data_IF_488526925480
#
_entry.id   IF_488526925480
#
_cell.length_a   1.000
_cell.length_b   1.000
_cell.length_c   1.000
_cell.angle_alpha   90.00
_cell.angle_beta   90.00
_cell.angle_gamma   90.00
#
_symmetry.space_group_name_H-M   'P 1'
#
loop_
_entity.id
_entity.type
_entity.pdbx_description
1 polymer ?
#
# COMPACT_ATOMS: atom_id res chain seq x y z
N UNK A 1 12.20 2.65 2.21
CA UNK A 1 11.75 2.76 3.53
C UNK A 1 11.09 4.40 4.08
N UNK A 2 10.21 3.57 5.59
CA UNK A 2 9.92 5.06 5.76
C UNK A 2 10.70 5.43 6.84
N UNK A 3 10.68 7.04 6.95
CA UNK A 3 11.35 7.47 8.33
C UNK A 3 10.75 8.99 8.88
N UNK A 4 10.82 9.49 9.77
CA UNK A 4 10.14 10.68 10.06
C UNK A 4 11.11 11.58 10.49
N UNK A 5 12.44 11.24 10.16
CA UNK A 5 13.56 12.30 9.72
C UNK A 5 13.49 13.51 9.81
N UNK A 6 12.48 13.78 9.03
CA UNK A 6 12.26 15.09 7.73
C UNK A 6 10.91 15.88 8.77
N UNK A 7 10.34 15.44 10.14
CA UNK A 7 9.49 15.47 11.39
C UNK A 7 8.11 15.21 11.04
N UNK A 8 7.87 14.74 9.62
CA UNK A 8 6.91 13.70 9.40
C UNK A 8 7.28 12.28 8.74
N UNK A 9 6.78 10.98 8.99
CA UNK A 9 6.94 9.87 8.64
C UNK A 9 6.66 10.08 6.69
N UNK A 10 7.59 9.75 6.17
CA UNK A 10 8.09 9.93 4.70
C UNK A 10 8.61 8.83 4.01
N UNK A 11 8.34 8.43 2.94
CA UNK A 11 9.02 7.00 2.31
C UNK A 11 10.24 7.94 1.74
N UNK A 12 11.32 7.13 1.63
CA UNK A 12 13.10 7.32 0.92
C UNK A 12 13.22 5.97 0.72
N UNK A 13 14.29 6.43 -0.41
CA UNK A 13 15.08 5.47 -1.27
C UNK A 13 16.31 5.74 -0.64
N UNK A 14 17.59 4.85 -0.84
CA UNK A 14 18.83 4.78 -0.69
C UNK A 14 19.42 3.54 -1.31
N UNK A 15 20.97 3.27 -1.62
CA UNK A 15 21.36 2.25 -2.64
C UNK A 15 21.20 1.43 -1.48
N UNK A 16 21.93 -0.12 -1.60
CA UNK A 16 21.63 -1.43 -0.91
C UNK A 16 22.79 -1.01 0.09
N UNK A 17 24.34 -0.42 0.22
CA UNK A 17 25.30 -0.18 0.98
C UNK A 17 24.72 0.82 1.53
N UNK A 18 23.45 1.94 1.86
CA UNK A 18 23.08 2.09 2.66
C UNK A 18 22.87 3.99 2.09
N UNK A 19 23.97 4.13 0.96
CA UNK A 19 24.48 5.41 0.31
C UNK A 19 23.34 6.26 -0.33
N UNK A 20 23.49 7.14 -0.36
CA UNK A 20 22.05 7.82 -1.59
C UNK A 20 21.03 8.26 -0.85
N UNK A 21 20.75 8.43 0.22
CA UNK A 21 19.46 8.34 1.03
C UNK A 21 18.40 9.76 0.34
N UNK A 22 17.26 9.41 -0.53
CA UNK A 22 16.94 10.47 -1.24
C UNK A 22 15.29 10.09 -0.42
N UNK A 23 14.37 11.62 -0.15
CA UNK A 23 13.45 11.36 -0.14
C UNK A 23 12.33 11.16 -1.51
N UNK A 24 11.31 10.57 -1.29
CA UNK A 24 10.30 10.44 -2.72
C UNK A 24 8.79 11.04 -2.36
N UNK A 25 8.72 11.02 -1.12
CA UNK A 25 7.26 11.40 -1.14
C UNK A 25 7.03 12.75 -0.43
N UNK A 26 6.38 13.69 -1.10
CA UNK A 26 6.09 15.29 -0.87
C UNK A 26 4.68 15.68 -0.06
N UNK A 27 3.70 14.84 -0.54
CA UNK A 27 2.42 14.54 -0.51
C UNK A 27 2.08 14.99 1.69
N UNK A 28 0.69 15.91 1.64
CA UNK A 28 0.60 16.00 2.81
C UNK A 28 0.35 14.81 3.21
N UNK A 29 0.42 14.94 4.72
CA UNK A 29 0.00 13.36 5.46
C UNK A 29 1.64 12.37 5.84
N UNK A 30 1.09 11.65 6.80
CA UNK A 30 1.79 10.43 6.55
C UNK A 30 1.74 9.02 5.97
N UNK A 31 3.24 8.92 5.52
CA UNK A 31 3.52 7.39 4.51
C UNK A 31 4.26 6.61 5.15
N UNK A 32 3.61 5.09 4.91
CA UNK A 32 4.24 4.01 5.63
C UNK A 32 4.14 2.88 4.40
N UNK A 33 4.36 1.59 5.27
CA UNK A 33 4.42 0.28 4.35
C UNK A 33 5.11 0.56 2.77
N UNK A 34 6.26 0.88 2.42
CA UNK A 34 6.39 1.23 1.21
C UNK A 34 6.65 -0.37 0.65
N UNK A 35 6.17 -0.71 -0.50
CA UNK A 35 6.96 -2.08 -1.04
C UNK A 35 7.21 -2.04 -2.05
N UNK A 36 8.33 -1.98 -2.82
CA UNK A 36 8.56 -1.94 -4.01
C UNK A 36 7.76 -2.89 -5.57
N UNK A 37 7.20 -2.21 -6.51
CA UNK A 37 6.87 -3.28 -7.64
C UNK A 37 7.88 -4.12 -7.82
N UNK A 38 7.27 -5.71 -8.35
CA UNK A 38 8.47 -6.35 -8.98
C UNK A 38 9.23 -6.09 -10.33
N UNK A 39 8.44 -5.11 -11.22
CA UNK A 39 9.06 -4.36 -11.69
C UNK A 39 10.08 -3.30 -12.05
N UNK A 40 10.32 -2.82 -10.48
CA UNK A 40 11.01 -1.94 -10.21
C UNK A 40 10.83 -0.58 -10.56
N UNK A 41 9.99 -0.30 -11.42
CA UNK A 41 9.33 0.97 -11.91
C UNK A 41 8.22 1.97 -10.92
N UNK A 42 7.89 1.33 -9.70
CA UNK A 42 6.65 2.25 -8.27
C UNK A 42 7.17 1.74 -7.37
N UNK A 43 6.75 2.65 -6.47
CA UNK A 43 6.49 1.94 -4.86
C UNK A 43 5.09 1.91 -4.35
N UNK A 44 4.22 0.63 -4.19
CA UNK A 44 3.16 0.74 -3.15
C UNK A 44 3.23 1.53 -1.95
N UNK A 45 2.32 2.28 -1.97
CA UNK A 45 2.39 2.62 -0.11
C UNK A 45 1.41 2.93 0.59
N UNK A 46 1.39 2.84 1.83
CA UNK A 46 -0.29 3.77 2.72
C UNK A 46 0.18 4.64 2.73
N UNK A 47 -0.62 5.55 3.01
CA UNK A 47 -0.99 6.94 3.50
C UNK A 47 -2.46 7.05 4.65
N UNK A 48 -1.80 8.00 5.44
CA UNK A 48 -2.59 8.82 6.15
C UNK A 48 -3.18 10.02 6.06
N UNK A 49 -4.16 10.50 5.74
CA UNK A 49 -3.77 12.00 5.51
C UNK A 49 -5.54 12.52 5.94
N UNK A 50 -5.58 13.85 6.91
CA UNK A 50 -7.19 13.97 7.06
C UNK A 50 -8.02 12.94 7.95
N UNK A 51 -7.11 12.10 8.64
CA UNK A 51 -8.19 10.98 8.76
C UNK A 51 -8.72 9.88 8.51
N UNK A 52 -8.11 9.58 7.12
CA UNK A 52 -8.32 8.71 5.84
C UNK A 52 -6.99 8.15 5.05
N UNK A 53 -6.82 6.62 4.93
CA UNK A 53 -6.28 6.06 4.75
C UNK A 53 -6.39 5.54 3.04
N UNK A 54 -5.04 5.75 2.85
CA UNK A 54 -5.17 5.16 1.21
C UNK A 54 -3.90 4.58 0.40
N UNK A 55 -4.30 3.67 -0.15
CA UNK A 55 -3.51 3.06 -0.81
C UNK A 55 -3.04 3.83 -2.45
N UNK A 56 -1.73 4.04 -2.11
CA UNK A 56 -1.45 4.59 -3.36
C UNK A 56 0.24 3.91 -3.93
N UNK A 57 0.21 4.40 -5.40
CA UNK A 57 1.80 4.39 -5.93
C UNK A 57 2.39 5.54 -6.12
N UNK A 58 3.85 5.29 -6.42
CA UNK A 58 4.50 6.48 -6.38
C UNK A 58 5.78 6.04 -7.92
N UNK A 59 6.87 6.61 -8.38
CA UNK A 59 7.29 6.73 -9.01
C UNK A 59 8.42 7.39 -8.38
N UNK A 60 10.19 6.68 -8.25
CA UNK A 60 11.32 7.10 -7.40
C UNK A 60 11.56 8.36 -8.32
N UNK A 61 11.80 9.08 -9.37
CA UNK A 61 12.05 10.10 -9.79
C UNK A 61 11.12 11.29 -9.39
N UNK A 62 10.38 10.84 -8.17
CA UNK A 62 9.73 12.37 -8.06
C UNK A 62 8.64 12.62 -8.71
N UNK A 63 8.17 12.04 -9.78
CA UNK A 63 7.03 12.51 -10.88
C UNK A 63 5.52 12.41 -9.84
N UNK A 64 5.47 12.19 -8.94
CA UNK A 64 4.55 12.61 -8.14
C UNK A 64 3.62 11.15 -7.94
N UNK A 65 2.92 11.32 -6.79
CA UNK A 65 1.79 10.10 -6.57
C UNK A 65 0.31 9.74 -6.69
N UNK A 66 0.14 8.73 -6.89
CA UNK A 66 -1.52 8.42 -7.55
C UNK A 66 -1.85 7.79 -6.37
N UNK A 67 -3.18 8.22 -6.00
CA UNK A 67 -3.85 7.48 -4.53
C UNK A 67 -4.61 6.17 -5.23
N UNK A 68 -5.18 5.76 -5.27
CA UNK A 68 -6.08 4.27 -6.15
C UNK A 68 -7.24 3.96 -5.20
N UNK A 69 -7.15 4.00 -3.83
CA UNK A 69 -8.43 3.71 -2.98
C UNK A 69 -8.23 4.36 -1.62
N UNK A 70 -9.35 4.87 -1.13
CA UNK A 70 -9.38 5.88 0.22
C UNK A 70 -10.37 4.66 0.75
N UNK A 71 -10.14 4.80 2.38
CA UNK A 71 -11.02 4.17 3.21
C UNK A 71 -10.80 4.67 4.29
N UNK A 72 -11.63 4.23 5.67
CA UNK A 72 -11.64 4.69 6.85
C UNK A 72 -10.25 4.04 7.53
N UNK A 73 -9.96 2.41 7.15
CA UNK A 73 -8.83 2.09 7.48
C UNK A 73 -8.34 0.69 6.69
N UNK A 74 -7.47 1.12 5.97
CA UNK A 74 -6.57 -0.05 5.07
C UNK A 74 -4.90 0.35 5.07
N UNK A 75 -4.02 -0.78 4.78
CA UNK A 75 -2.93 -0.37 5.12
C UNK A 75 -1.70 -1.97 3.87
N UNK A 76 -0.77 -1.99 4.44
CA UNK A 76 0.11 -3.17 4.41
C UNK A 76 -0.32 -3.68 2.20
N UNK A 77 -0.22 -3.14 1.58
CA UNK A 77 0.01 -3.59 0.20
C UNK A 77 1.10 -4.46 0.11
N UNK A 78 0.63 -5.45 -1.01
CA UNK A 78 1.22 -6.32 -1.50
C UNK A 78 1.48 -6.45 -3.01
N UNK A 79 2.54 -6.34 -3.99
CA UNK A 79 2.54 -6.36 -5.52
C UNK A 79 2.11 -8.09 -5.81
N UNK A 80 0.82 -8.30 -6.53
CA UNK A 80 1.00 -9.41 -7.86
C UNK A 80 2.46 -9.60 -8.36
N UNK A 81 3.23 -10.73 -8.86
CA UNK A 81 3.67 -11.06 -9.30
C UNK A 81 4.29 -10.26 -10.82
N UNK A 82 3.12 -9.89 -11.28
CA UNK A 82 2.93 -9.17 -12.78
C UNK A 82 3.12 -7.73 -12.72
N UNK A 83 3.03 -7.06 -11.00
CA UNK A 83 2.95 -5.57 -11.00
C UNK A 83 1.75 -5.28 -11.38
N UNK A 84 0.69 -5.80 -11.66
CA UNK A 84 -0.65 -4.68 -12.14
C UNK A 84 -1.61 -4.79 -11.02
N UNK A 85 -2.10 -5.46 -10.02
CA UNK A 85 -2.84 -5.73 -8.99
C UNK A 85 -2.01 -5.78 -7.91
N UNK A 86 -2.56 -4.62 -6.55
CA UNK A 86 -1.93 -5.01 -5.15
C UNK A 86 -3.10 -5.83 -4.37
N UNK A 87 -3.10 -6.08 -3.85
CA UNK A 87 -3.10 -6.45 -2.28
C UNK A 87 -3.32 -5.94 -1.12
N UNK A 88 -4.10 -5.80 -0.24
CA UNK A 88 -3.99 -5.07 0.95
C UNK A 88 -4.81 -5.69 1.91
N UNK A 89 -4.63 -5.34 3.10
CA UNK A 89 -6.20 -5.19 4.16
C UNK A 89 -7.01 -4.40 4.57
N UNK A 90 -8.37 -4.32 4.56
CA UNK A 90 -9.03 -3.31 5.23
C UNK A 90 -10.11 -3.53 6.61
N UNK A 91 -9.82 -2.38 7.47
CA UNK A 91 -10.96 -3.02 8.12
C UNK A 91 -12.41 -2.61 7.87
N UNK A 92 -13.15 -3.35 7.94
CA UNK A 92 -14.97 -3.41 7.70
C UNK A 92 -15.76 -3.21 8.46
N UNK A 93 -16.85 -2.96 9.09
CA UNK A 93 -18.10 -3.09 10.07
C UNK A 93 -18.00 -4.93 9.90
N UNK A 94 -18.30 -5.68 11.20
CA UNK A 94 -18.81 -6.78 11.48
C UNK A 94 -20.40 -7.17 11.07
N UNK A 95 -20.92 -6.35 11.23
CA UNK A 95 -22.37 -6.21 11.31
C UNK A 95 -23.25 -5.05 11.13
N UNK A 96 -24.68 -5.48 10.33
CA UNK A 96 -25.34 -4.21 10.06
C UNK A 96 -25.24 -2.99 11.21
N UNK A 97 -24.72 -3.50 12.51
CA UNK A 97 -25.36 -2.41 13.53
C UNK A 97 -24.13 -1.32 13.98
N UNK A 98 -22.73 -2.17 13.02
CA UNK A 98 -21.43 -1.49 13.23
C UNK A 98 -21.21 -1.95 14.36
N UNK A 99 -20.73 -2.57 14.83
CA UNK A 99 -20.08 -3.64 15.84
C UNK A 99 -19.89 -4.28 15.55
N UNK A 100 -18.57 -3.87 16.27
CA UNK A 100 -17.01 -5.19 15.83
C UNK A 100 -16.46 -4.45 14.07
N UNK A 101 -15.57 -5.12 14.14
CA UNK A 101 -14.55 -4.98 12.95
C UNK A 101 -14.09 -5.96 12.64
N UNK A 102 -13.81 -6.30 11.41
CA UNK A 102 -13.27 -7.56 10.45
C UNK A 102 -12.23 -7.38 9.78
N UNK A 103 -11.06 -8.06 9.94
CA UNK A 103 -10.15 -7.64 8.66
C UNK A 103 -10.40 -8.48 7.47
N UNK A 104 -10.17 -7.53 6.29
CA UNK A 104 -10.36 -8.32 5.16
C UNK A 104 -9.48 -8.18 3.59
N UNK A 105 -9.53 -8.97 3.67
CA UNK A 105 -8.23 -8.56 2.28
C UNK A 105 -9.24 -7.99 1.12
N UNK A 106 -8.39 -6.93 0.39
CA UNK A 106 -8.79 -6.56 -0.67
C UNK A 106 -7.74 -6.39 -1.57
N UNK A 107 -8.68 -6.64 -3.03
CA UNK A 107 -7.54 -5.97 -4.65
C UNK A 107 -7.36 -4.97 -5.02
N UNK A 108 -7.31 -4.21 -6.06
CA UNK A 108 -7.11 -3.10 -6.80
C UNK A 108 -6.03 -3.17 -7.91
N UNK A 109 -6.80 -3.24 -9.15
CA UNK A 109 -5.76 -3.49 -10.46
C UNK A 109 -4.75 -1.68 -10.17
N UNK A 110 -3.69 -1.38 -10.76
CA UNK A 110 -2.98 -0.75 -10.86
C UNK A 110 -3.43 0.83 -11.33
N UNK A 111 -4.83 0.43 -12.68
CA UNK A 111 -5.56 1.35 -12.70
C UNK A 111 -6.11 2.19 -12.02
N UNK A 112 -6.02 1.93 -10.36
CA UNK A 112 -7.26 2.31 -9.67
C UNK A 112 -8.83 1.61 -9.88
N UNK A 113 -9.09 0.87 -10.97
CA UNK A 113 -10.67 0.24 -11.23
C UNK A 113 -10.31 -1.56 -10.65
N UNK A 114 -11.35 -2.10 -10.66
CA UNK A 114 -11.69 -2.86 -10.23
C UNK A 114 -11.18 -3.79 -8.52
N UNK A 115 -11.99 -2.63 -7.95
CA UNK A 115 -11.83 -2.98 -6.39
C UNK A 115 -12.68 -4.22 -5.97
N UNK A 116 -11.83 -5.36 -5.63
CA UNK A 116 -12.90 -5.78 -4.96
C UNK A 116 -12.51 -7.07 -3.52
N UNK A 117 -13.24 -7.24 -2.76
CA UNK A 117 -13.02 -7.99 -1.80
C UNK A 117 -12.47 -10.22 -2.20
N UNK A 118 -11.39 -10.01 -1.62
CA UNK A 118 -10.75 -11.28 -1.70
C UNK A 118 -11.32 -12.19 -0.67
N UNK A 119 -12.32 -13.13 -0.79
CA UNK A 119 -13.03 -14.40 0.21
C UNK A 119 -11.71 -15.28 0.63
N UNK A 120 -11.88 -14.86 1.73
CA UNK A 120 -11.53 -15.92 2.98
C UNK A 120 -12.33 -16.04 3.99
N UNK A 121 -12.09 -17.10 4.51
CA UNK A 121 -12.77 -18.17 5.54
C UNK A 121 -13.08 -17.35 6.39
N UNK A 122 -11.80 -16.83 7.05
CA UNK A 122 -11.82 -15.83 8.50
C UNK A 122 -11.58 -14.28 8.36
N UNK A 123 -11.25 -14.06 8.74
CA UNK A 123 -10.67 -12.50 9.17
C UNK A 123 -8.62 -12.65 8.46
N UNK A 124 -8.71 -11.95 7.94
CA UNK A 124 -7.10 -11.44 7.55
C UNK A 124 -7.05 -10.32 7.21
N UNK A 125 -5.25 -10.41 7.30
CA UNK A 125 -4.25 -9.15 7.41
C UNK A 125 -3.35 -9.50 6.48
N UNK A 126 -2.27 -8.63 6.73
CA UNK A 126 -1.06 -8.60 6.06
C UNK A 126 -0.43 -9.66 4.79
N UNK A 127 -1.10 -9.07 3.50
CA UNK A 127 -1.47 -10.25 2.77
C UNK A 127 0.38 -10.44 2.06
N UNK A 128 0.63 -11.55 1.24
CA UNK A 128 1.90 -11.78 0.72
C UNK A 128 1.88 -12.56 -0.61
N UNK A 129 1.80 -12.31 -2.11
CA UNK A 129 1.71 -13.09 -3.06
C UNK A 129 2.60 -14.02 -2.92
N UNK A 130 2.61 -15.25 -3.52
CA UNK A 130 3.54 -16.06 -4.18
C UNK A 130 4.33 -15.39 -5.30
N UNK A 131 5.67 -16.03 -5.33
CA UNK A 131 6.41 -15.93 -6.58
C UNK A 131 5.45 -17.12 -8.10
N UNK A 132 5.57 -16.74 -8.92
CA UNK A 132 4.77 -17.16 -10.45
C UNK A 132 5.65 -19.01 -9.93
N UNK A 133 5.10 -19.96 -9.80
CA UNK A 133 5.64 -21.09 -9.87
C UNK A 133 6.23 -21.25 -11.12
N UNK A 134 7.45 -21.45 -11.46
CA UNK A 134 8.13 -21.53 -12.63
C UNK A 134 7.90 -23.36 -13.11
N UNK A 135 6.69 -23.41 -14.25
CA UNK A 135 6.74 -24.72 -14.98
C UNK A 135 8.23 -25.44 -15.51
#
# INVERSE_FOLDING_TARGET
FNSDRSGFQQIYVMKSDGSNVKRISFGKGLYGTPVWSPRGDLIAFTKLHKGKFYIGVMRTDDSGERLLTENYYQEAPSWSPNGRVLIFYRETKSNDKGEGFSAKLWSIDLTGYNERQVQTETDASDPSWSSLLSN
#
